data_IF_665984034209
#
_entry.id   IF_665984034209
#
_cell.length_a   1.000
_cell.length_b   1.000
_cell.length_c   1.000
_cell.angle_alpha   90.00
_cell.angle_beta   90.00
_cell.angle_gamma   90.00
#
_symmetry.space_group_name_H-M   'P 1'
#
loop_
_entity.id
_entity.type
_entity.pdbx_description
1 polymer ?
#
# COMPACT_ATOMS: atom_id res chain seq x y z
N UNK A 1 1.00 59.92 72.87
CA UNK A 1 0.07 58.90 73.24
C UNK A 1 -0.28 58.49 71.42
N UNK A 2 0.58 57.80 70.31
CA UNK A 2 0.62 57.60 69.34
C UNK A 2 0.25 56.15 69.00
N UNK A 3 -0.81 55.87 68.42
CA UNK A 3 -1.22 54.58 68.66
C UNK A 3 -1.09 54.47 66.95
N UNK A 4 -0.36 53.74 66.38
CA UNK A 4 -0.02 52.54 65.19
C UNK A 4 -0.56 51.71 64.77
N UNK A 5 -1.30 52.31 63.63
CA UNK A 5 -2.68 51.33 63.12
C UNK A 5 -1.47 50.21 61.97
N UNK A 6 -1.08 49.00 62.35
CA UNK A 6 -0.42 47.97 61.32
C UNK A 6 -1.57 47.68 60.15
N UNK A 7 -1.43 47.80 58.84
CA UNK A 7 -2.37 47.46 57.60
C UNK A 7 -1.50 46.03 57.43
N UNK A 8 -2.31 44.90 57.50
CA UNK A 8 -2.01 43.77 56.87
C UNK A 8 -2.39 43.85 55.52
N UNK A 9 -1.45 43.91 54.77
CA UNK A 9 -1.95 43.29 53.40
C UNK A 9 -1.74 42.34 53.25
N UNK A 10 -3.20 41.34 52.67
CA UNK A 10 -2.77 40.11 52.15
C UNK A 10 -2.81 40.27 50.56
N UNK A 11 -1.64 39.09 50.25
CA UNK A 11 -1.36 39.17 48.28
C UNK A 11 -1.97 38.05 48.28
N UNK A 12 -2.89 37.95 47.59
CA UNK A 12 -3.38 37.07 47.15
C UNK A 12 -2.84 36.58 45.67
N UNK A 13 -1.83 35.36 45.77
CA UNK A 13 -1.67 34.72 44.74
C UNK A 13 -2.28 33.85 43.88
N UNK A 14 -2.15 34.13 42.60
CA UNK A 14 -3.53 33.44 41.97
C UNK A 14 -2.28 32.65 40.87
N UNK A 15 -2.49 31.50 41.59
CA UNK A 15 -1.46 30.24 40.34
C UNK A 15 -2.48 29.89 39.15
N UNK A 16 -2.10 30.45 38.02
CA UNK A 16 -2.43 29.68 36.65
C UNK A 16 -1.66 28.42 36.51
N UNK A 17 -2.79 27.20 36.29
CA UNK A 17 -2.24 26.19 36.03
C UNK A 17 -3.11 26.25 34.61
N UNK A 18 -1.87 26.62 33.48
CA UNK A 18 -1.79 26.00 31.72
C UNK A 18 -1.67 24.98 31.88
N UNK A 19 -3.01 24.31 31.29
CA UNK A 19 -3.43 23.08 30.73
C UNK A 19 -3.00 23.10 29.67
N UNK A 20 -1.74 21.84 29.18
CA UNK A 20 -1.58 21.50 28.19
C UNK A 20 -1.99 20.25 27.46
N UNK A 21 -2.97 20.98 26.41
CA UNK A 21 -4.23 19.93 25.89
C UNK A 21 -2.58 19.38 24.99
N UNK A 22 -2.68 18.32 25.27
CA UNK A 22 -2.36 16.86 24.30
C UNK A 22 -3.17 16.64 23.32
N UNK A 23 -2.65 17.46 21.70
CA UNK A 23 -3.85 17.03 20.78
C UNK A 23 -3.40 16.03 20.11
N UNK A 24 -3.92 14.74 20.75
CA UNK A 24 -3.58 13.56 19.73
C UNK A 24 -3.86 13.82 18.32
N UNK A 25 -3.21 13.64 17.17
CA UNK A 25 -3.19 13.82 15.68
C UNK A 25 -3.19 12.09 15.85
N UNK A 26 -4.31 11.71 15.44
CA UNK A 26 -4.39 10.28 14.59
C UNK A 26 -3.94 10.02 13.58
N UNK A 27 -3.28 8.94 13.28
CA UNK A 27 -2.35 8.69 12.02
C UNK A 27 -3.71 9.15 10.76
N UNK A 28 -3.47 9.65 9.61
CA UNK A 28 -4.70 9.83 8.93
C UNK A 28 -4.77 8.41 8.16
N UNK A 29 -5.94 7.74 8.58
CA UNK A 29 -5.89 6.52 7.52
C UNK A 29 -6.33 6.69 6.06
N UNK A 30 -5.32 6.88 5.53
CA UNK A 30 -5.99 6.85 3.85
C UNK A 30 -6.79 6.45 3.60
N UNK A 31 -7.81 6.98 3.12
CA UNK A 31 -9.24 6.40 2.52
C UNK A 31 -9.01 5.47 1.59
N UNK A 32 -9.34 4.43 1.79
CA UNK A 32 -9.39 3.57 0.19
C UNK A 32 -10.30 3.91 -0.95
N UNK A 33 -9.70 3.76 -1.99
CA UNK A 33 -10.71 4.15 -3.33
C UNK A 33 -11.89 2.87 -3.16
N UNK A 34 -12.80 3.84 -3.47
CA UNK A 34 -14.79 3.30 -3.88
C UNK A 34 -14.09 2.12 -4.91
N UNK A 35 -14.77 1.12 -4.38
CA UNK A 35 -14.20 -0.39 -4.99
C UNK A 35 -12.90 -1.46 -4.90
N UNK A 36 -11.97 -0.56 -4.42
CA UNK A 36 -10.55 -1.92 -4.00
C UNK A 36 -11.17 -2.40 -2.56
N UNK A 37 -10.66 -3.61 -3.19
CA UNK A 37 -10.89 -4.74 -0.96
C UNK A 37 -10.72 -4.16 -0.15
N UNK A 38 -11.24 -4.63 0.91
CA UNK A 38 -11.07 -4.31 2.20
C UNK A 38 -9.83 -5.33 2.88
N UNK A 39 -9.00 -4.20 2.77
CA UNK A 39 -7.61 -4.72 3.92
C UNK A 39 -7.40 -5.26 4.53
N UNK A 40 -8.85 -5.08 6.14
CA UNK A 40 -8.94 -5.85 6.83
C UNK A 40 -9.66 -7.27 6.90
N UNK A 41 -9.98 -7.20 5.78
CA UNK A 41 -10.62 -8.86 5.06
C UNK A 41 -9.36 -9.89 4.64
N UNK A 42 -7.96 -9.20 4.83
CA UNK A 42 -7.17 -10.02 4.72
C UNK A 42 -6.55 -10.43 5.60
N UNK A 43 -5.68 -11.79 5.67
CA UNK A 43 -4.14 -12.42 6.70
C UNK A 43 -2.92 -11.54 6.27
N UNK A 44 -2.00 -11.08 7.30
CA UNK A 44 -0.96 -10.68 6.45
C UNK A 44 0.05 -12.16 6.47
N UNK A 45 0.23 -12.06 4.88
CA UNK A 45 1.59 -13.34 4.57
C UNK A 45 2.78 -13.51 5.01
N UNK A 46 3.65 -14.32 5.64
CA UNK A 46 4.93 -14.32 6.13
C UNK A 46 5.69 -13.63 4.95
N UNK A 47 6.06 -12.50 5.50
CA UNK A 47 6.73 -11.43 4.62
C UNK A 47 8.38 -12.11 4.36
N UNK A 48 8.49 -12.98 5.41
CA UNK A 48 10.25 -13.33 4.80
C UNK A 48 10.25 -14.22 3.91
N UNK A 49 9.19 -15.21 3.20
CA UNK A 49 9.20 -15.52 2.11
C UNK A 49 9.02 -15.56 0.73
N UNK A 50 8.47 -13.79 0.81
CA UNK A 50 8.50 -13.13 -0.34
C UNK A 50 10.36 -11.75 -0.81
N UNK A 51 11.19 -11.87 0.51
CA UNK A 51 11.70 -10.76 0.55
C UNK A 51 13.09 -11.30 -0.42
N UNK A 52 13.31 -12.91 -0.97
CA UNK A 52 14.98 -13.28 -0.74
C UNK A 52 14.69 -13.53 -2.45
N UNK A 53 15.05 -12.89 -3.17
CA UNK A 53 15.86 -13.72 -4.44
C UNK A 53 17.52 -13.30 -4.07
N UNK A 54 18.56 -14.55 -4.30
CA UNK A 54 19.64 -14.16 -4.11
C UNK A 54 20.53 -13.18 -5.32
N UNK A 55 19.62 -12.32 -5.98
CA UNK A 55 20.52 -11.90 -7.32
C UNK A 55 20.51 -10.47 -6.78
N UNK A 56 21.62 -9.45 -6.82
CA UNK A 56 21.86 -8.53 -6.19
C UNK A 56 21.41 -7.00 -6.60
N UNK A 57 20.29 -7.36 -7.82
CA UNK A 57 19.41 -6.15 -8.73
C UNK A 57 17.98 -6.38 -8.14
N UNK A 58 17.79 -7.57 -7.52
CA UNK A 58 16.58 -8.15 -6.92
C UNK A 58 16.23 -7.26 -5.34
N UNK A 59 17.31 -6.87 -4.41
CA UNK A 59 17.54 -6.72 -3.14
C UNK A 59 16.67 -5.26 -3.22
N UNK A 60 15.53 -5.40 -2.11
CA UNK A 60 14.77 -4.18 -2.25
C UNK A 60 13.82 -4.34 -2.83
N UNK A 61 13.40 -5.55 -3.17
CA UNK A 61 11.97 -6.18 -4.05
C UNK A 61 11.48 -7.32 -3.26
N UNK A 62 9.93 -7.28 -3.27
CA UNK A 62 9.50 -8.55 -2.77
C UNK A 62 8.84 -9.59 -3.67
N UNK A 63 8.67 -10.21 -4.01
CA UNK A 63 8.36 -11.32 -5.48
C UNK A 63 7.00 -12.43 -4.61
N UNK A 64 5.97 -12.24 -5.26
CA UNK A 64 4.87 -13.65 -5.25
C UNK A 64 4.70 -14.00 -6.19
N UNK A 65 3.61 -15.18 -6.49
CA UNK A 65 2.33 -15.65 -7.85
C UNK A 65 1.87 -15.78 -7.16
N UNK A 66 0.55 -15.43 -7.15
CA UNK A 66 -0.93 -15.45 -7.68
C UNK A 66 -1.52 -17.20 -7.67
N UNK A 67 -2.27 -17.91 -7.42
CA UNK A 67 -2.55 -18.87 -7.50
C UNK A 67 -3.32 -19.41 -9.17
N UNK A 68 -3.78 -18.41 -9.56
CA UNK A 68 -4.09 -18.46 -11.02
C UNK A 68 -2.62 -18.18 -11.86
N UNK A 69 -1.65 -17.79 -11.59
CA UNK A 69 -0.45 -18.07 -12.36
C UNK A 69 0.31 -16.62 -12.64
N UNK A 70 -0.68 -15.52 -12.08
CA UNK A 70 0.01 -14.01 -12.24
C UNK A 70 1.07 -13.87 -11.58
N UNK A 71 2.30 -13.29 -12.09
CA UNK A 71 3.77 -13.23 -11.19
C UNK A 71 4.03 -11.90 -10.74
N UNK A 72 4.45 -11.39 -9.52
CA UNK A 72 4.02 -9.77 -9.11
C UNK A 72 5.27 -9.59 -8.33
N UNK A 73 6.04 -8.25 -8.96
CA UNK A 73 7.06 -7.78 -7.89
C UNK A 73 6.27 -6.77 -7.12
N UNK A 74 6.92 -6.65 -6.23
CA UNK A 74 6.50 -5.38 -4.89
C UNK A 74 7.86 -4.21 -4.74
N UNK A 75 8.09 -3.09 -5.13
CA UNK A 75 9.47 -2.40 -4.45
C UNK A 75 9.53 -1.17 -4.76
N UNK A 76 10.38 -0.45 -5.31
CA UNK A 76 10.06 0.91 -5.98
C UNK A 76 9.92 1.18 -7.12
N UNK A 77 9.12 0.29 -7.87
CA UNK A 77 8.31 -0.22 -9.04
C UNK A 77 7.70 -1.39 -8.39
N UNK A 78 5.99 -1.46 -9.26
CA UNK A 78 5.43 -2.19 -8.53
C UNK A 78 4.60 -2.76 -9.84
N UNK A 79 4.87 -4.50 -10.05
CA UNK A 79 4.07 -4.71 -11.67
C UNK A 79 3.75 -6.09 -10.96
N UNK A 80 2.70 -6.73 -12.01
CA UNK A 80 2.09 -7.91 -11.99
C UNK A 80 2.41 -8.33 -13.44
N UNK A 81 2.48 -9.77 -13.73
CA UNK A 81 2.59 -10.09 -15.46
C UNK A 81 2.33 -11.42 -15.40
N UNK A 82 1.02 -11.67 -16.23
CA UNK A 82 0.92 -12.87 -16.57
C UNK A 82 -0.57 -13.18 -17.28
N UNK A 83 -1.27 -14.14 -17.80
CA UNK A 83 -2.81 -13.68 -18.24
C UNK A 83 -3.81 -13.15 -17.28
N UNK A 84 -3.81 -11.39 -17.17
CA UNK A 84 -4.59 -10.69 -16.19
C UNK A 84 -5.71 -10.91 -16.90
N UNK A 85 -6.55 -10.86 -15.50
CA UNK A 85 -7.85 -11.02 -15.75
C UNK A 85 -8.95 -10.05 -16.20
N UNK A 86 -9.90 -9.99 -16.98
CA UNK A 86 -11.01 -8.90 -16.84
C UNK A 86 -10.13 -7.97 -18.17
N UNK A 87 -9.33 -8.13 -19.02
CA UNK A 87 -8.68 -7.21 -19.68
C UNK A 87 -9.93 -7.26 -20.88
N UNK A 88 -9.60 -6.48 -21.83
CA UNK A 88 -10.18 -6.55 -23.08
C UNK A 88 -9.82 -7.73 -23.99
N UNK A 89 -10.80 -8.44 -24.75
CA UNK A 89 -9.91 -9.41 -25.56
C UNK A 89 -9.20 -8.78 -26.92
N UNK A 90 -7.67 -9.69 -26.86
CA UNK A 90 -7.02 -8.80 -27.46
C UNK A 90 -6.10 -7.50 -27.78
N UNK A 91 -6.43 -7.04 -26.43
CA UNK A 91 -5.90 -5.75 -26.65
C UNK A 91 -4.13 -5.55 -25.84
N UNK A 92 -4.02 -6.52 -25.22
CA UNK A 92 -2.73 -6.81 -24.84
C UNK A 92 -2.22 -8.03 -24.67
N UNK A 93 -2.68 -8.92 -25.77
CA UNK A 93 -2.28 -10.17 -25.78
C UNK A 93 -2.50 -11.66 -24.90
N UNK A 94 -2.03 -12.55 -24.80
CA UNK A 94 -2.26 -13.59 -24.24
C UNK A 94 -1.30 -13.39 -22.76
N UNK A 95 -0.21 -12.22 -23.09
CA UNK A 95 0.36 -12.05 -21.58
C UNK A 95 0.47 -10.44 -21.62
N UNK A 96 -0.06 -10.22 -20.33
CA UNK A 96 -0.04 -8.49 -20.18
C UNK A 96 0.96 -8.38 -19.20
N UNK A 97 0.71 -6.68 -18.82
CA UNK A 97 1.18 -6.18 -17.72
C UNK A 97 0.63 -5.43 -17.15
N UNK A 98 0.58 -4.76 -15.63
CA UNK A 98 0.33 -3.52 -15.20
C UNK A 98 1.44 -3.30 -14.46
N UNK A 99 2.03 -2.24 -14.54
CA UNK A 99 2.58 -1.87 -14.03
C UNK A 99 2.67 -0.37 -13.71
N UNK A 100 3.70 -0.10 -12.70
CA UNK A 100 4.05 1.79 -12.18
C UNK A 100 4.44 2.56 -13.12
N UNK A 101 4.09 3.63 -13.35
CA UNK A 101 4.87 4.44 -14.53
C UNK A 101 5.60 5.55 -13.77
N UNK A 102 6.57 6.07 -13.75
CA UNK A 102 6.75 7.48 -13.34
C UNK A 102 6.44 8.39 -14.23
N UNK A 103 5.58 9.66 -13.85
CA UNK A 103 4.96 10.63 -14.41
C UNK A 103 5.98 12.06 -13.98
N UNK A 104 6.50 12.51 -14.44
CA UNK A 104 7.63 13.74 -14.05
C UNK A 104 6.72 15.02 -13.99
N UNK A 105 5.55 15.11 -14.68
CA UNK A 105 4.77 16.23 -14.34
C UNK A 105 4.18 16.29 -13.00
N UNK A 106 3.55 15.08 -12.81
CA UNK A 106 2.74 15.16 -11.77
C UNK A 106 3.73 14.44 -10.53
N UNK A 107 4.99 14.19 -10.24
CA UNK A 107 5.77 13.26 -10.08
C UNK A 107 5.16 12.33 -9.02
N UNK A 108 3.93 11.65 -9.98
CA UNK A 108 3.11 10.35 -9.22
C UNK A 108 3.55 8.86 -10.04
N UNK A 109 3.19 8.42 -9.19
CA UNK A 109 3.59 6.74 -9.80
C UNK A 109 2.41 6.32 -10.53
N UNK A 110 1.47 6.65 -11.30
CA UNK A 110 0.13 5.64 -11.67
C UNK A 110 0.15 4.14 -12.23
N UNK A 111 -0.75 3.49 -11.92
CA UNK A 111 -0.31 1.76 -13.14
C UNK A 111 -1.01 2.39 -14.49
N UNK A 112 -0.30 1.30 -15.26
CA UNK A 112 -0.80 1.36 -16.59
C UNK A 112 -0.80 -0.63 -16.74
N UNK A 113 -1.92 -0.83 -17.80
CA UNK A 113 -1.65 -2.06 -18.57
C UNK A 113 -1.15 -1.61 -19.97
N UNK A 114 -0.26 -2.60 -20.35
CA UNK A 114 0.30 -2.93 -21.38
C UNK A 114 0.89 -4.43 -21.67
N UNK A 115 1.05 -4.19 -23.42
CA UNK A 115 1.06 -5.97 -23.58
C UNK A 115 2.58 -6.50 -22.87
N UNK A 116 2.83 -7.08 -22.71
CA UNK A 116 3.75 -7.93 -22.02
C UNK A 116 5.16 -8.31 -22.86
N UNK A 117 6.18 -7.82 -22.66
CA UNK A 117 7.50 -8.36 -23.57
C UNK A 117 8.13 -9.61 -23.04
N UNK A 118 7.05 -10.27 -21.88
CA UNK A 118 8.01 -11.11 -20.81
C UNK A 118 7.25 -12.10 -21.61
N UNK A 119 7.89 -13.39 -20.80
CA UNK A 119 6.85 -14.66 -21.11
C UNK A 119 6.25 -14.72 -19.68
N UNK A 120 5.04 -15.00 -20.59
CA UNK A 120 3.82 -15.27 -18.85
C UNK A 120 4.26 -16.84 -18.58
N UNK A 121 5.08 -17.44 -18.75
CA UNK A 121 5.78 -18.37 -17.94
C UNK A 121 5.72 -18.60 -16.09
N UNK A 122 5.38 -19.67 -15.78
CA UNK A 122 5.81 -19.82 -14.34
C UNK A 122 6.89 -19.45 -13.25
N UNK A 123 6.81 -18.83 -12.54
CA UNK A 123 8.04 -18.78 -11.64
C UNK A 123 8.15 -19.75 -10.85
N UNK A 124 9.24 -19.58 -10.07
CA UNK A 124 9.58 -19.55 -8.55
C UNK A 124 9.07 -19.25 -7.48
N UNK A 125 8.62 -17.91 -7.55
CA UNK A 125 8.33 -16.91 -6.09
C UNK A 125 7.36 -18.11 -5.08
N UNK A 126 7.03 -17.70 -4.41
CA UNK A 126 6.42 -18.04 -3.32
C UNK A 126 4.75 -17.73 -3.45
N UNK A 127 4.03 -18.43 -3.38
CA UNK A 127 2.89 -18.45 -3.49
C UNK A 127 2.27 -17.10 -2.42
N UNK A 128 1.50 -16.21 -2.99
CA UNK A 128 0.74 -15.33 -1.89
C UNK A 128 -0.41 -16.00 -2.39
N UNK A 129 -1.32 -16.39 -0.84
CA UNK A 129 -2.40 -17.63 -1.14
C UNK A 129 -3.51 -16.69 -0.89
N UNK A 130 -4.74 -17.30 -1.35
CA UNK A 130 -6.10 -16.72 -1.15
C UNK A 130 -6.29 -16.21 0.30
N UNK A 131 -7.20 -15.26 0.32
CA UNK A 131 -7.31 -14.13 1.58
C UNK A 131 -5.87 -13.84 2.70
N UNK A 132 -4.91 -13.50 1.82
CA UNK A 132 -3.62 -13.33 1.97
C UNK A 132 -3.79 -11.83 1.48
N UNK A 133 -2.91 -11.30 2.32
CA UNK A 133 -2.28 -9.70 1.93
C UNK A 133 -0.55 -9.71 2.11
N UNK A 134 0.43 -8.88 1.54
CA UNK A 134 1.78 -8.84 1.46
C UNK A 134 2.08 -7.20 1.59
N UNK A 135 2.50 -6.59 2.82
CA UNK A 135 2.48 -5.57 2.52
C UNK A 135 4.24 -5.76 2.35
N UNK A 136 4.61 -4.71 1.48
CA UNK A 136 6.24 -4.14 1.34
C UNK A 136 6.74 -2.82 1.39
N UNK A 137 7.45 -2.53 2.24
CA UNK A 137 7.97 -0.89 2.59
C UNK A 137 9.05 -0.53 2.23
N UNK A 138 9.57 0.39 1.00
CA UNK A 138 10.78 0.93 0.42
C UNK A 138 10.30 2.49 1.03
N UNK A 139 10.60 3.30 0.20
CA UNK A 139 10.26 4.89 0.26
C UNK A 139 9.01 5.17 0.34
N UNK A 140 8.06 3.89 0.19
CA UNK A 140 6.74 3.95 0.28
C UNK A 140 6.31 2.27 0.45
N UNK A 141 4.87 2.77 0.82
CA UNK A 141 4.62 0.92 1.07
C UNK A 141 3.60 0.74 0.55
N UNK A 142 3.66 -0.35 -0.46
CA UNK A 142 3.26 -1.12 -1.40
C UNK A 142 1.93 -2.36 -0.56
N UNK A 143 0.84 -2.19 -0.96
CA UNK A 143 0.37 -3.55 -0.56
C UNK A 143 -0.44 -4.59 -1.37
N UNK A 144 -0.46 -5.53 -1.75
CA UNK A 144 -0.98 -6.63 -2.21
C UNK A 144 -2.11 -7.38 -2.16
N UNK A 145 -3.32 -7.47 -1.73
CA UNK A 145 -4.21 -9.22 -1.84
C UNK A 145 -4.14 -9.96 -2.68
N UNK A 146 -4.67 -11.04 -2.70
CA UNK A 146 -4.56 -12.43 -3.27
C UNK A 146 -6.01 -12.74 -2.57
N UNK A 147 -7.60 -12.51 -3.32
CA UNK A 147 -8.78 -12.80 -3.22
C UNK A 147 -9.29 -13.78 -3.85
N UNK A 148 -10.50 -14.73 -3.42
CA UNK A 148 -11.01 -15.36 -4.61
C UNK A 148 -11.77 -15.09 -5.62
N UNK A 149 -12.03 -15.77 -6.69
CA UNK A 149 -12.54 -15.58 -8.26
C UNK A 149 -11.50 -14.69 -8.56
N UNK A 150 -10.13 -15.19 -8.37
CA UNK A 150 -9.32 -14.73 -9.29
C UNK A 150 -8.73 -12.98 -9.14
N UNK A 151 -9.08 -12.48 -8.06
CA UNK A 151 -9.24 -11.07 -7.63
C UNK A 151 -7.54 -11.20 -6.88
N UNK A 152 -6.68 -10.42 -7.84
CA UNK A 152 -5.49 -9.73 -6.87
C UNK A 152 -5.61 -8.44 -7.09
N UNK A 153 -5.27 -7.28 -6.34
CA UNK A 153 -5.09 -6.18 -6.20
C UNK A 153 -3.74 -5.72 -5.23
N UNK A 154 -3.44 -4.35 -6.24
CA UNK A 154 -2.53 -3.61 -5.06
C UNK A 154 -2.73 -2.24 -5.28
N UNK A 155 -2.11 -1.66 -3.80
CA UNK A 155 -1.96 -0.04 -3.36
C UNK A 155 -0.77 0.15 -3.01
N UNK A 156 -0.64 1.51 -3.81
CA UNK A 156 0.57 2.53 -3.40
C UNK A 156 0.47 3.71 -3.09
N UNK A 157 0.04 4.34 -2.31
CA UNK A 157 -0.57 5.75 -1.91
C UNK A 157 -1.50 5.87 -2.36
N UNK A 158 -1.98 6.50 -3.07
CA UNK A 158 -3.04 6.96 -4.08
C UNK A 158 -3.66 6.12 -5.46
N UNK A 159 -2.14 5.44 -5.99
CA UNK A 159 -2.63 4.65 -7.23
C UNK A 159 -2.75 3.19 -6.51
N UNK A 160 -3.62 2.59 -7.77
CA UNK A 160 -3.58 1.20 -7.17
C UNK A 160 -3.84 0.75 -9.05
N UNK A 161 -4.60 -0.90 -8.51
CA UNK A 161 -4.84 -1.79 -9.66
C UNK A 161 -5.51 -2.90 -9.04
N UNK A 162 -6.65 -3.06 -9.74
CA UNK A 162 -7.53 -4.30 -9.21
C UNK A 162 -7.73 -5.09 -11.01
N UNK A 163 -7.38 -6.61 -10.76
CA UNK A 163 -7.33 -7.98 -11.58
C UNK A 163 -8.53 -8.23 -10.83
N UNK A 164 -9.79 -8.39 -11.83
CA UNK A 164 -10.20 -9.76 -11.80
C UNK A 164 -11.16 -9.95 -12.82
N UNK A 165 -12.30 -11.40 -13.58
CA UNK A 165 -12.61 -11.46 -14.32
C UNK A 165 -13.70 -10.47 -14.37
N UNK A 166 -14.32 -9.99 -13.74
CA UNK A 166 -15.75 -8.75 -14.18
C UNK A 166 -15.52 -7.77 -14.39
N UNK A 167 -14.07 -7.21 -14.80
CA UNK A 167 -13.63 -6.33 -15.29
C UNK A 167 -12.15 -5.74 -14.28
N UNK A 168 -10.48 -5.45 -14.89
CA UNK A 168 -9.61 -4.81 -14.41
C UNK A 168 -9.69 -3.50 -14.57
N UNK A 169 -9.28 -3.04 -13.84
CA UNK A 169 -9.05 -1.38 -13.48
C UNK A 169 -7.32 -0.85 -13.03
N UNK A 170 -7.48 0.30 -12.91
CA UNK A 170 -5.91 1.11 -12.39
C UNK A 170 -6.75 2.49 -11.94
N UNK A 171 -5.80 3.02 -10.89
CA UNK A 171 -6.84 3.94 -10.82
C UNK A 171 -5.73 5.06 -9.92
#
# INVERSE_FOLDING_TARGET
MAITRLLLRLIATATVTAGVAVVSTAPATQAQPPNFPDLKAFTDAPANLHFSRPVRWASGYAFFRTPDGVNCMMGSVTRCTGSLPGLPPGEYGACATVLQTYEEETRSLPFRFEASSEDCGPTTDDPLGVGQKLTFTTNYATTCVVGEGRLTACIQNEHGFVLQPSGSWVF
#
